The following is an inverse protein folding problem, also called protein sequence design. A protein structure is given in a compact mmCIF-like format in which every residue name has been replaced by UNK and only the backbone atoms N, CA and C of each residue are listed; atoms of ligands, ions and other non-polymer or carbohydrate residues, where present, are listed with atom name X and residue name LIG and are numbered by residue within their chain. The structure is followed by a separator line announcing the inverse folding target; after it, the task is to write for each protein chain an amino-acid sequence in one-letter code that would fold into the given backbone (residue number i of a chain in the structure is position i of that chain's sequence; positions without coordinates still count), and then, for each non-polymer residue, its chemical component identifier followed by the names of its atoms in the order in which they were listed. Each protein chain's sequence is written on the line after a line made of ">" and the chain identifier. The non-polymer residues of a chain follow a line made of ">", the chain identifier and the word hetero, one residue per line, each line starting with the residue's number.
data_IF_450034829349
#
_entry.id   IF_450034829349
#
_cell.length_a   1.000
_cell.length_b   1.000
_cell.length_c   1.000
_cell.angle_alpha   90.00
_cell.angle_beta   90.00
_cell.angle_gamma   90.00
#
_symmetry.space_group_name_H-M   'P 1'
#
loop_
_entity.id
_entity.type
_entity.pdbx_description
1 polymer ?
#
# COMPACT_ATOMS: atom_id res chain seq x y z
N UNK A 1 20.95 29.36 -55.91
CA UNK A 1 21.22 29.09 -54.58
C UNK A 1 21.12 30.39 -53.90
N UNK A 2 19.91 30.53 -52.74
CA UNK A 2 19.94 31.91 -52.61
C UNK A 2 20.56 32.23 -51.15
N UNK A 3 21.77 32.91 -51.53
CA UNK A 3 22.34 33.31 -49.90
C UNK A 3 21.75 33.99 -49.14
N UNK A 4 20.30 34.27 -48.85
CA UNK A 4 19.52 34.40 -47.49
C UNK A 4 19.67 33.36 -46.79
N UNK A 5 19.41 32.22 -47.42
CA UNK A 5 19.15 31.26 -46.27
C UNK A 5 20.57 30.67 -45.45
N UNK A 6 21.74 30.72 -45.80
CA UNK A 6 22.68 31.12 -44.65
C UNK A 6 23.19 31.70 -44.06
N UNK A 7 22.59 33.11 -43.55
CA UNK A 7 22.15 34.13 -42.90
C UNK A 7 21.88 33.53 -41.41
N UNK A 8 20.74 32.93 -41.70
CA UNK A 8 19.70 32.64 -40.51
C UNK A 8 20.67 31.77 -39.49
N UNK A 9 21.26 30.76 -40.33
CA UNK A 9 21.79 29.52 -39.60
C UNK A 9 22.72 30.13 -38.74
N UNK A 10 23.74 30.85 -38.75
CA UNK A 10 24.72 31.73 -38.62
C UNK A 10 24.76 32.61 -36.75
N UNK A 11 23.13 32.81 -37.09
CA UNK A 11 22.64 33.63 -36.00
C UNK A 11 22.08 33.02 -34.89
N UNK A 12 21.94 31.64 -34.50
CA UNK A 12 21.73 31.02 -33.95
C UNK A 12 22.67 30.18 -33.13
N UNK A 13 24.30 30.36 -33.82
CA UNK A 13 24.90 29.66 -32.83
C UNK A 13 26.17 30.82 -31.50
N UNK A 14 25.38 31.67 -31.44
CA UNK A 14 26.19 32.33 -30.50
C UNK A 14 25.84 33.35 -29.66
N UNK A 15 24.13 33.07 -29.29
CA UNK A 15 23.76 33.54 -28.46
C UNK A 15 23.79 32.59 -26.86
N UNK A 16 24.60 32.95 -26.24
CA UNK A 16 24.77 32.18 -24.73
C UNK A 16 23.72 32.15 -23.90
N UNK A 17 22.32 32.72 -24.39
CA UNK A 17 21.31 32.98 -23.62
C UNK A 17 20.33 31.86 -23.44
N UNK A 18 20.15 31.17 -25.04
CA UNK A 18 19.76 30.41 -25.55
C UNK A 18 19.61 28.74 -25.16
N UNK A 19 20.87 28.49 -24.85
CA UNK A 19 21.49 27.04 -24.37
C UNK A 19 20.80 26.91 -23.06
N UNK A 20 21.08 28.08 -22.31
CA UNK A 20 20.61 27.77 -20.61
C UNK A 20 19.25 27.50 -20.26
N UNK A 21 18.33 28.27 -21.62
CA UNK A 21 17.44 28.03 -21.56
C UNK A 21 16.28 26.52 -22.18
N UNK A 22 17.19 25.99 -22.38
CA UNK A 22 16.25 24.81 -22.90
C UNK A 22 17.00 24.00 -22.08
N UNK A 23 18.16 23.52 -21.49
CA UNK A 23 18.81 22.98 -20.64
C UNK A 23 18.20 23.19 -19.20
N UNK A 24 17.72 23.51 -18.85
CA UNK A 24 16.93 24.09 -17.51
C UNK A 24 15.12 23.61 -17.70
N UNK A 25 14.22 23.44 -19.15
CA UNK A 25 13.14 23.22 -19.63
C UNK A 25 13.46 21.45 -19.28
N UNK A 26 13.91 20.68 -19.95
CA UNK A 26 14.27 19.71 -19.75
C UNK A 26 14.89 18.88 -18.22
N UNK A 27 15.56 19.53 -17.39
CA UNK A 27 15.39 19.03 -16.15
C UNK A 27 14.23 19.17 -15.05
N UNK A 28 13.19 20.31 -15.96
CA UNK A 28 12.02 20.31 -14.98
C UNK A 28 10.88 19.45 -14.96
N UNK A 29 11.26 18.79 -16.18
CA UNK A 29 10.08 17.84 -16.91
C UNK A 29 9.92 16.31 -16.53
N UNK A 30 11.51 16.06 -15.96
CA UNK A 30 11.91 14.54 -15.77
C UNK A 30 11.26 13.95 -14.12
N UNK A 31 10.97 15.29 -13.35
CA UNK A 31 10.74 15.01 -11.77
C UNK A 31 9.31 14.44 -12.14
N UNK A 32 8.58 14.69 -12.70
CA UNK A 32 6.95 14.03 -12.38
C UNK A 32 6.53 12.98 -13.07
N UNK A 33 7.29 12.15 -13.05
CA UNK A 33 6.87 10.47 -13.41
C UNK A 33 7.69 9.50 -12.33
N UNK A 34 8.09 9.99 -10.84
CA UNK A 34 7.70 8.97 -9.91
C UNK A 34 6.67 9.16 -9.58
N UNK A 35 5.94 7.63 -8.93
CA UNK A 35 5.21 7.11 -8.61
C UNK A 35 5.43 7.14 -7.34
N UNK A 36 4.62 8.35 -6.59
CA UNK A 36 4.14 8.64 -5.47
C UNK A 36 3.62 6.94 -4.85
N UNK A 37 4.67 6.17 -4.42
CA UNK A 37 4.33 5.14 -3.59
C UNK A 37 3.45 5.49 -2.13
N UNK A 38 1.95 5.25 -2.83
CA UNK A 38 1.15 6.09 -2.30
C UNK A 38 1.30 5.17 -0.41
N UNK A 39 1.90 5.49 0.16
CA UNK A 39 1.77 4.55 1.55
C UNK A 39 0.74 4.68 2.03
N UNK A 40 -0.11 3.86 1.62
CA UNK A 40 -1.54 3.64 2.82
C UNK A 40 -1.63 2.67 4.20
N UNK A 41 -0.87 3.39 4.97
CA UNK A 41 -0.51 2.31 5.84
C UNK A 41 -1.67 2.35 7.66
N UNK A 42 -1.94 1.34 7.66
CA UNK A 42 -2.88 1.29 8.37
C UNK A 42 -3.16 0.12 9.16
N UNK A 43 -3.73 -0.17 10.34
CA UNK A 43 -4.43 -1.74 11.14
C UNK A 43 -4.96 -1.51 12.02
N UNK A 44 -5.74 -2.53 12.19
CA UNK A 44 -6.86 -2.76 13.32
C UNK A 44 -5.63 -2.72 14.55
N UNK A 45 -5.87 -1.99 15.49
CA UNK A 45 -5.02 -1.93 17.11
C UNK A 45 -5.62 -2.96 18.17
N UNK A 46 -7.30 -2.71 18.23
CA UNK A 46 -8.14 -2.80 18.77
C UNK A 46 -9.36 -3.26 18.82
N UNK A 47 -9.71 -4.51 18.50
CA UNK A 47 -9.00 -5.78 18.85
C UNK A 47 -8.11 -5.81 17.95
N UNK A 48 -7.17 -6.35 18.69
CA UNK A 48 -5.69 -6.40 17.98
C UNK A 48 -6.20 -7.51 16.78
N UNK A 49 -5.67 -6.96 15.64
CA UNK A 49 -5.38 -7.65 14.07
C UNK A 49 -4.69 -8.52 14.53
N UNK A 50 -5.06 -9.72 12.77
CA UNK A 50 -3.86 -11.05 13.39
C UNK A 50 -2.24 -10.46 12.98
N UNK A 51 -2.32 -9.15 11.72
CA UNK A 51 -1.48 -8.87 11.21
C UNK A 51 -0.87 -7.84 12.75
N UNK A 52 -1.16 -6.81 13.45
CA UNK A 52 -0.65 -6.64 14.29
C UNK A 52 -0.15 -7.67 15.51
N UNK A 53 -0.99 -8.25 15.82
CA UNK A 53 -0.33 -9.19 17.22
C UNK A 53 0.98 -10.04 16.56
N UNK A 54 1.18 -10.12 15.38
CA UNK A 54 2.68 -10.47 15.03
C UNK A 54 3.64 -9.47 15.31
N UNK A 55 3.11 -8.86 15.64
CA UNK A 55 4.61 -7.18 16.09
C UNK A 55 4.69 -7.41 17.74
N UNK A 56 5.74 -7.30 18.24
CA UNK A 56 6.27 -6.98 19.07
C UNK A 56 5.96 -5.71 20.52
N UNK A 57 5.41 -4.48 19.51
CA UNK A 57 4.51 -3.37 19.80
C UNK A 57 3.08 -3.79 19.93
N UNK A 58 2.26 -4.62 19.98
CA UNK A 58 1.51 -5.61 19.94
C UNK A 58 0.87 -6.69 20.79
N UNK A 59 2.33 -6.89 21.42
CA UNK A 59 2.26 -8.21 22.14
C UNK A 59 2.22 -9.55 21.86
N UNK A 60 3.32 -9.65 20.40
CA UNK A 60 3.90 -10.49 19.90
C UNK A 60 2.82 -12.16 20.18
N UNK A 61 1.47 -12.09 20.05
CA UNK A 61 0.66 -13.17 20.20
C UNK A 61 0.50 -14.40 19.00
N UNK A 62 0.62 -13.72 17.69
CA UNK A 62 1.02 -14.79 16.81
C UNK A 62 2.27 -15.01 16.45
N UNK A 63 3.39 -16.01 16.44
CA UNK A 63 4.44 -16.67 15.77
C UNK A 63 4.67 -16.81 14.67
N UNK A 64 5.55 -17.04 13.96
CA UNK A 64 6.22 -17.51 12.93
C UNK A 64 5.35 -16.43 11.62
N UNK A 65 5.44 -15.16 12.02
CA UNK A 65 4.70 -14.15 11.08
C UNK A 65 5.24 -13.62 9.85
N UNK A 66 6.80 -14.02 9.86
CA UNK A 66 7.79 -13.26 8.75
C UNK A 66 7.92 -12.00 9.40
N UNK A 67 7.67 -11.19 8.00
CA UNK A 67 8.37 -9.90 7.60
C UNK A 67 7.13 -8.65 8.20
N UNK A 68 5.66 -9.43 8.27
CA UNK A 68 4.66 -8.47 8.42
C UNK A 68 4.66 -7.99 10.60
N UNK A 69 5.75 -8.56 10.53
CA UNK A 69 5.87 -8.45 12.30
C UNK A 69 6.24 -7.20 12.58
N UNK A 70 7.01 -6.36 11.57
CA UNK A 70 7.87 -5.01 11.34
C UNK A 70 7.20 -3.92 10.93
N UNK A 71 6.07 -4.61 9.88
CA UNK A 71 4.98 -3.29 9.25
C UNK A 71 3.28 -3.73 9.21
N UNK A 72 3.04 -4.36 10.54
CA UNK A 72 1.70 -4.57 10.22
C UNK A 72 0.59 -3.68 9.48
N UNK A 73 0.84 -1.95 9.52
CA UNK A 73 0.42 -1.27 8.68
C UNK A 73 0.21 -1.81 7.38
N UNK A 74 1.04 -2.79 6.87
CA UNK A 74 1.54 -2.52 4.96
C UNK A 74 0.42 -3.44 4.27
N UNK A 75 -0.36 -4.21 5.22
CA UNK A 75 -1.26 -5.16 4.11
C UNK A 75 -2.46 -4.05 3.07
N UNK A 76 -1.69 -3.93 1.91
CA UNK A 76 -2.71 -3.38 0.40
C UNK A 76 -2.80 -3.77 -0.63
N UNK A 77 -3.85 -4.11 -0.82
CA UNK A 77 -4.25 -4.34 -2.25
C UNK A 77 -5.43 -3.70 -3.09
N UNK A 78 -5.90 -3.74 -4.35
CA UNK A 78 -6.90 -3.54 -4.53
C UNK A 78 -7.76 -3.69 -4.14
N UNK A 79 -8.66 -2.47 -4.59
CA UNK A 79 -10.07 -2.11 -3.67
C UNK A 79 -11.10 -2.99 -4.18
N UNK A 80 -12.37 -2.73 -3.62
CA UNK A 80 -13.38 -3.79 -5.01
C UNK A 80 -14.14 -4.69 -4.07
N UNK A 81 -13.34 -5.48 -3.42
CA UNK A 81 -13.81 -6.84 -2.33
C UNK A 81 -15.22 -6.62 -1.80
N UNK A 82 -15.94 -7.74 -2.86
CA UNK A 82 -15.58 -8.74 -2.88
C UNK A 82 -15.47 -9.28 -4.23
N UNK A 83 -16.05 -8.17 -5.25
CA UNK A 83 -16.13 -8.48 -6.60
C UNK A 83 -14.73 -7.81 -7.40
N UNK A 84 -13.88 -7.17 -6.45
CA UNK A 84 -12.17 -7.40 -6.87
C UNK A 84 -11.72 -7.68 -6.03
N UNK A 85 -10.34 -6.95 -5.83
CA UNK A 85 -9.43 -7.25 -4.32
C UNK A 85 -8.45 -8.78 -4.47
N UNK A 86 -8.17 -8.88 -3.18
CA UNK A 86 -7.66 -9.86 -2.93
C UNK A 86 -8.26 -11.42 -3.69
N UNK A 87 -7.45 -12.09 -4.25
CA UNK A 87 -8.27 -13.56 -4.42
C UNK A 87 -8.50 -14.36 -3.76
N UNK A 88 -9.30 -15.48 -3.64
CA UNK A 88 -9.51 -16.29 -2.65
C UNK A 88 -8.35 -17.31 -2.20
N UNK A 89 -7.97 -17.33 -1.10
CA UNK A 89 -7.00 -17.68 -0.22
C UNK A 89 -5.20 -16.95 -0.04
N UNK A 90 -5.88 -15.67 -0.74
CA UNK A 90 -4.81 -14.81 -0.47
C UNK A 90 -5.48 -13.31 -0.12
N UNK A 91 -6.76 -13.79 1.01
CA UNK A 91 -7.42 -12.31 1.51
C UNK A 91 -6.59 -11.94 2.75
N UNK A 92 -6.15 -13.07 3.48
CA UNK A 92 -5.16 -12.13 4.68
C UNK A 92 -3.81 -11.52 4.80
N UNK A 93 -3.28 -11.86 3.38
CA UNK A 93 -2.16 -11.03 3.18
C UNK A 93 -2.56 -10.54 2.55
N UNK A 94 -3.06 -9.79 1.68
CA UNK A 94 -3.59 -9.09 0.91
C UNK A 94 -3.08 -8.95 -0.78
N UNK A 95 -3.47 -10.07 -1.19
CA UNK A 95 -2.49 -11.11 -2.39
C UNK A 95 -1.03 -12.15 -2.67
N UNK A 96 -0.99 -11.95 -1.26
CA UNK A 96 0.11 -13.17 -0.95
C UNK A 96 1.15 -12.30 -0.32
N UNK A 97 1.32 -11.01 -0.09
CA UNK A 97 2.34 -10.29 0.71
C UNK A 97 2.84 -10.69 1.96
N UNK A 98 4.19 -10.60 2.11
CA UNK A 98 4.97 -11.09 3.02
C UNK A 98 5.22 -12.64 3.44
N UNK A 99 4.89 -13.23 1.85
CA UNK A 99 5.17 -14.61 1.73
C UNK A 99 3.69 -15.38 2.54
N UNK A 100 3.14 -15.09 2.20
CA UNK A 100 1.61 -15.12 2.48
C UNK A 100 1.25 -16.45 3.93
N UNK A 101 2.68 -15.93 4.60
CA UNK A 101 2.32 -16.67 5.86
C UNK A 101 0.90 -16.26 6.70
N UNK A 102 0.28 -14.66 6.67
CA UNK A 102 -1.18 -14.59 6.99
C UNK A 102 -2.41 -15.63 6.38
N UNK A 103 -2.41 -16.53 5.25
CA UNK A 103 -3.40 -17.04 4.18
C UNK A 103 -3.32 -18.71 5.60
N UNK A 104 -2.25 -18.83 6.38
CA UNK A 104 -2.42 -19.96 6.58
C UNK A 104 -3.58 -20.07 7.51
N UNK A 105 -4.49 -21.43 7.65
CA UNK A 105 -5.38 -21.34 8.10
C UNK A 105 -5.71 -22.64 8.69
N UNK A 106 -5.94 -22.41 10.13
CA UNK A 106 -6.45 -23.68 11.15
C UNK A 106 -6.87 -23.59 12.62
N UNK A 107 -7.66 -23.96 12.80
CA UNK A 107 -8.48 -23.58 14.03
C UNK A 107 -7.82 -23.16 14.77
N UNK A 108 -6.24 -23.81 14.98
CA UNK A 108 -5.46 -23.77 16.14
C UNK A 108 -4.21 -22.15 16.04
N UNK A 109 -4.15 -22.27 14.36
CA UNK A 109 -3.02 -21.52 14.21
C UNK A 109 -2.93 -19.59 14.34
N UNK A 110 -4.11 -19.16 15.08
CA UNK A 110 -3.95 -17.96 15.06
C UNK A 110 -4.83 -17.95 16.57
N UNK A 111 -3.69 -16.76 17.66
CA UNK A 111 -4.56 -16.08 18.05
C UNK A 111 -6.29 -15.80 17.99
N UNK A 112 -7.10 -15.70 19.04
CA UNK A 112 -8.19 -14.94 18.64
C UNK A 112 -8.72 -14.27 20.02
N UNK A 113 -8.65 -12.98 20.10
CA UNK A 113 -9.54 -12.57 20.91
C UNK A 113 -11.27 -12.47 21.08
N UNK A 114 -11.25 -12.64 22.59
CA UNK A 114 -12.51 -12.93 22.92
C UNK A 114 -13.46 -11.89 22.42
N UNK A 115 -14.25 -11.43 21.67
CA UNK A 115 -15.51 -10.52 21.45
C UNK A 115 -16.85 -11.19 21.88
N UNK A 116 -17.97 -10.85 22.03
CA UNK A 116 -19.22 -10.58 22.11
C UNK A 116 -20.53 -10.12 21.04
N UNK A 117 -21.17 -10.82 20.64
CA UNK A 117 -22.39 -10.58 20.13
C UNK A 117 -22.82 -9.47 20.59
N UNK A 118 -23.15 -9.05 19.70
CA UNK A 118 -23.85 -6.89 19.68
C UNK A 118 -22.52 -5.84 19.42
N UNK A 119 -22.83 -4.85 20.07
CA UNK A 119 -22.25 -3.93 19.59
C UNK A 119 -20.49 -3.79 20.10
N UNK A 120 -19.49 -3.51 19.28
CA UNK A 120 -18.42 -3.52 19.41
C UNK A 120 -17.33 -2.64 19.17
N UNK A 121 -16.33 -1.98 19.30
CA UNK A 121 -15.58 -1.08 19.12
C UNK A 121 -14.43 -1.69 18.13
N UNK A 122 -13.91 -1.23 17.17
CA UNK A 122 -12.60 -0.88 16.69
C UNK A 122 -11.81 0.12 16.39
N UNK A 123 -10.43 0.42 16.86
CA UNK A 123 -9.59 1.17 16.47
C UNK A 123 -8.32 0.68 15.42
N UNK A 124 -8.94 1.55 14.34
CA UNK A 124 -7.67 1.66 13.52
C UNK A 124 -6.23 2.80 14.10
N UNK A 125 -5.37 2.45 13.96
CA UNK A 125 -4.35 2.96 13.81
C UNK A 125 -3.43 3.33 12.25
N UNK A 126 -3.69 4.58 12.12
CA UNK A 126 -3.33 5.04 10.64
C UNK A 126 -1.79 5.80 10.98
N UNK A 127 -0.76 5.07 9.67
CA UNK A 127 0.39 6.10 10.16
C UNK A 127 0.78 6.79 8.52
N UNK A 128 -0.42 6.77 8.18
CA UNK A 128 -0.04 7.52 6.86
C UNK A 128 -1.23 8.30 6.41
N UNK A 129 -1.74 9.97 6.31
CA UNK A 129 -2.54 10.57 6.28
C UNK A 129 -3.22 10.55 4.69
N UNK A 130 -4.32 9.33 4.61
CA UNK A 130 -4.81 9.01 3.18
C UNK A 130 -6.31 9.65 3.21
N UNK A 131 -6.81 9.86 2.39
CA UNK A 131 -8.53 9.82 2.27
C UNK A 131 -9.32 9.12 2.52
N UNK A 132 -10.17 8.75 3.17
CA UNK A 132 -10.94 7.49 3.10
C UNK A 132 -11.73 7.38 2.76
N UNK A 133 -12.15 6.41 1.47
CA UNK A 133 -13.54 6.54 1.04
C UNK A 133 -15.02 5.88 1.96
N UNK A 134 -14.32 4.46 2.18
CA UNK A 134 -15.02 3.59 3.21
C UNK A 134 -14.35 3.07 4.77
N UNK A 135 -14.85 2.62 5.57
CA UNK A 135 -14.40 1.30 5.92
C UNK A 135 -15.78 0.02 6.26
N UNK A 136 -15.38 -1.35 5.66
CA UNK A 136 -16.32 -2.31 5.60
C UNK A 136 -15.37 -3.26 6.63
N UNK A 137 -16.64 -3.65 7.04
CA UNK A 137 -16.45 -5.42 7.75
C UNK A 137 -17.08 -6.42 7.34
N UNK A 138 -16.39 -7.28 7.79
CA UNK A 138 -16.62 -8.58 7.08
C UNK A 138 -16.38 -9.91 8.64
N UNK A 139 -17.65 -10.49 8.24
CA UNK A 139 -17.67 -12.13 9.11
C UNK A 139 -17.82 -13.54 8.55
N UNK A 140 -17.17 -14.15 9.21
CA UNK A 140 -17.40 -15.68 8.83
C UNK A 140 -18.86 -16.38 8.83
N UNK A 141 -18.95 -16.98 7.24
CA UNK A 141 -20.58 -17.30 7.90
C UNK A 141 -20.62 -18.84 9.11
N UNK A 142 -21.75 -18.62 10.02
CA UNK A 142 -21.99 -19.70 10.59
C UNK A 142 -21.49 -20.84 9.82
N UNK A 143 -21.21 -22.17 10.67
CA UNK A 143 -20.35 -23.06 10.41
C UNK A 143 -19.54 -22.90 9.12
N UNK A 144 -18.95 -21.98 8.58
CA UNK A 144 -17.36 -21.94 8.28
C UNK A 144 -16.41 -22.86 9.08
N UNK A 145 -15.78 -23.48 7.86
CA UNK A 145 -14.66 -24.49 7.99
C UNK A 145 -13.25 -23.71 8.57
N UNK A 146 -12.71 -23.85 9.50
CA UNK A 146 -11.44 -23.07 10.20
C UNK A 146 -10.19 -23.61 9.92
N UNK A 147 -10.16 -24.81 9.27
CA UNK A 147 -9.24 -25.47 8.55
C UNK A 147 -9.21 -25.78 6.90
#
# INVERSE_FOLDING_TARGET
>A
MNKKILGQFRKMATNKKGLSAAAVAVGIMSTTLIPQNAYAHGFVEKPGSRAALCSQNYGALNSNCGNIMYEPQSLEAPKGFPQGGPADGKIASAGGLFGGILDQQTADRWFKNTIKGGENTFTWKYTAPHSTSQWHYYITKKGWNPN
#
